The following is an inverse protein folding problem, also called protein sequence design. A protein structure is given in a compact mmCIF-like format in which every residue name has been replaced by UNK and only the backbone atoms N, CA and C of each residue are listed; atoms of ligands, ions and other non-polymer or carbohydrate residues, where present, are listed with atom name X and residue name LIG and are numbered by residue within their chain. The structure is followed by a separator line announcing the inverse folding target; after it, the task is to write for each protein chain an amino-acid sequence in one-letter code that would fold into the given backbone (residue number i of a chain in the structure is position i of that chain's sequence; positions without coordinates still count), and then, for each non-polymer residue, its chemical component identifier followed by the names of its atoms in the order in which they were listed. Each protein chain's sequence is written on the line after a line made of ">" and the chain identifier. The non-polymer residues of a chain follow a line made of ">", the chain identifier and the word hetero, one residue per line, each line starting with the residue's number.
data_IF_428326761714
#
_entry.id   IF_428326761714
#
_cell.length_a   1.000
_cell.length_b   1.000
_cell.length_c   1.000
_cell.angle_alpha   90.00
_cell.angle_beta   90.00
_cell.angle_gamma   90.00
#
_symmetry.space_group_name_H-M   'P 1'
#
loop_
_entity.id
_entity.type
_entity.pdbx_description
1 polymer ?
#
# COMPACT_ATOMS: atom_id res chain seq x y z
N UNK A 1 -7.34 1.26 5.32
CA UNK A 1 -6.93 -0.12 5.50
C UNK A 1 -5.75 -0.90 4.50
N UNK A 2 -5.51 -0.03 3.79
CA UNK A 2 -4.04 -0.63 2.73
C UNK A 2 -2.79 0.50 3.32
N UNK A 3 -2.69 0.91 4.43
CA UNK A 3 -1.84 1.11 5.09
C UNK A 3 -0.85 0.35 6.53
N UNK A 4 0.70 0.54 6.19
CA UNK A 4 1.25 -0.26 7.36
C UNK A 4 1.44 1.01 8.06
N UNK A 5 2.18 0.52 9.43
CA UNK A 5 2.97 1.47 10.56
C UNK A 5 1.91 2.76 10.84
N UNK A 6 2.04 3.63 11.49
CA UNK A 6 1.05 4.48 12.61
C UNK A 6 1.30 5.76 11.60
N UNK A 7 0.41 6.42 11.37
CA UNK A 7 -0.44 7.40 10.67
C UNK A 7 -0.73 8.65 12.42
N UNK A 8 0.02 9.95 11.68
CA UNK A 8 0.58 10.49 11.00
C UNK A 8 2.26 9.91 11.42
N UNK A 9 3.21 9.83 10.33
CA UNK A 9 4.50 9.44 10.01
C UNK A 9 5.13 11.00 9.45
N UNK A 10 6.50 10.63 9.93
CA UNK A 10 7.34 11.45 9.29
C UNK A 10 7.45 11.23 7.49
N UNK A 11 7.42 9.89 7.23
CA UNK A 11 7.85 9.23 5.85
C UNK A 11 6.77 8.54 5.48
N UNK A 12 5.74 9.21 4.31
CA UNK A 12 4.91 8.25 3.24
C UNK A 12 5.77 7.22 2.34
N UNK A 13 5.32 5.96 2.16
CA UNK A 13 5.65 4.96 0.89
C UNK A 13 4.53 4.93 0.32
N UNK A 14 4.68 5.56 -0.65
CA UNK A 14 3.73 4.97 -1.60
C UNK A 14 3.68 3.65 -2.57
N UNK A 15 3.39 2.74 -2.37
CA UNK A 15 3.68 1.52 -3.64
C UNK A 15 1.93 1.49 -4.67
N UNK A 16 2.57 1.32 -5.90
CA UNK A 16 1.93 0.99 -7.17
C UNK A 16 2.27 -0.33 -7.55
N UNK A 17 1.30 -1.65 -7.25
CA UNK A 17 2.08 -2.81 -7.17
C UNK A 17 0.81 -3.66 -8.13
N UNK A 18 0.87 -4.72 -8.66
CA UNK A 18 0.19 -5.90 -9.01
C UNK A 18 0.39 -7.29 -8.57
N UNK A 19 -0.26 -8.15 -8.17
CA UNK A 19 -0.50 -9.34 -7.60
C UNK A 19 -0.15 -10.32 -8.35
N UNK A 20 0.13 -9.85 -9.67
CA UNK A 20 0.55 -11.20 -10.63
C UNK A 20 1.62 -11.07 -11.01
N UNK A 21 2.28 -9.94 -10.78
CA UNK A 21 3.19 -9.46 -10.80
C UNK A 21 4.89 -10.00 -10.60
N UNK A 22 5.60 -11.11 -10.92
CA UNK A 22 6.84 -11.64 -9.91
C UNK A 22 7.89 -10.45 -9.12
N UNK A 23 7.80 -9.37 -10.02
CA UNK A 23 8.86 -8.43 -9.21
C UNK A 23 8.22 -7.52 -8.15
N UNK A 24 6.97 -7.70 -8.11
CA UNK A 24 5.95 -7.31 -6.68
C UNK A 24 5.98 -7.97 -5.44
N UNK A 25 6.47 -9.29 -5.51
CA UNK A 25 6.35 -9.99 -4.88
C UNK A 25 7.74 -8.89 -3.51
N UNK A 26 9.41 -9.44 -4.22
CA UNK A 26 10.64 -8.75 -4.50
C UNK A 26 9.91 -7.46 -3.54
N UNK A 27 9.50 -6.74 -4.22
CA UNK A 27 8.59 -5.64 -3.85
C UNK A 27 7.65 -5.85 -2.22
N UNK A 28 7.37 -6.66 -1.84
CA UNK A 28 6.27 -7.07 -0.61
C UNK A 28 7.86 -7.20 0.23
N UNK A 29 8.63 -7.66 0.27
CA UNK A 29 9.60 -8.31 1.03
C UNK A 29 10.87 -7.19 1.33
N UNK A 30 11.11 -5.48 0.62
CA UNK A 30 11.48 -4.65 1.09
C UNK A 30 10.56 -4.04 1.30
N UNK A 31 9.89 -4.05 1.80
CA UNK A 31 8.45 -3.30 2.33
C UNK A 31 8.63 -3.83 3.76
N UNK A 32 8.60 -4.48 3.85
CA UNK A 32 8.48 -5.65 5.34
C UNK A 32 9.82 -5.15 5.65
N UNK A 33 10.71 -5.10 5.09
CA UNK A 33 12.50 -4.40 5.99
C UNK A 33 12.70 -3.24 6.25
N UNK A 34 12.03 -2.22 5.25
CA UNK A 34 11.34 -0.84 5.44
C UNK A 34 10.49 -1.02 7.01
N UNK A 35 9.76 -1.20 6.90
CA UNK A 35 8.71 -1.55 7.89
C UNK A 35 9.96 -1.85 9.46
N UNK A 36 10.24 -3.15 9.47
CA UNK A 36 10.77 -3.54 10.54
C UNK A 36 12.10 -2.61 11.27
N UNK A 37 12.94 -1.38 10.19
CA UNK A 37 13.70 -0.79 10.20
C UNK A 37 13.46 0.80 10.66
N UNK A 38 12.19 1.01 9.98
CA UNK A 38 11.83 2.62 9.82
C UNK A 38 10.42 2.64 10.44
N UNK A 39 9.65 1.35 10.85
CA UNK A 39 8.31 1.62 11.10
C UNK A 39 7.87 2.44 12.21
N UNK A 40 8.50 3.16 12.94
CA UNK A 40 8.02 4.32 14.23
C UNK A 40 7.94 5.61 13.37
N UNK A 41 8.69 5.44 11.83
CA UNK A 41 8.66 7.00 11.69
C UNK A 41 7.84 7.20 10.04
N UNK A 42 7.50 5.80 9.48
CA UNK A 42 7.19 5.25 8.17
C UNK A 42 5.51 5.14 8.11
N UNK A 43 4.78 5.52 7.11
CA UNK A 43 3.61 4.78 6.67
C UNK A 43 3.94 4.41 5.48
N UNK A 44 3.19 3.36 4.49
CA UNK A 44 3.11 2.43 3.87
C UNK A 44 1.87 2.65 3.62
N UNK A 45 1.87 2.66 2.56
CA UNK A 45 0.27 2.41 1.36
C UNK A 45 1.02 1.62 0.30
N UNK A 46 0.07 0.91 0.13
CA UNK A 46 -0.36 -0.26 -1.09
C UNK A 46 -1.32 0.52 -2.00
N UNK A 47 -1.06 0.65 -3.09
CA UNK A 47 -2.14 1.12 -4.51
C UNK A 47 -1.87 0.32 -5.71
N UNK A 48 -3.36 -0.25 -6.28
CA UNK A 48 -3.76 -1.20 -7.73
C UNK A 48 -2.96 -0.35 -8.44
N UNK A 49 -2.42 -1.40 -9.48
CA UNK A 49 -1.79 -0.82 -10.75
C UNK A 49 -1.51 -2.27 -11.53
N UNK A 50 -2.77 -3.15 -11.62
CA UNK A 50 -2.70 -3.78 -12.28
C UNK A 50 -2.55 -3.69 -14.18
N UNK A 51 -1.30 -4.28 -14.81
CA UNK A 51 -0.73 -4.29 -15.94
C UNK A 51 -1.67 -5.12 -16.61
N UNK A 52 -2.20 -4.43 -18.03
CA UNK A 52 -3.47 -4.97 -18.71
C UNK A 52 -3.09 -6.42 -19.32
N UNK A 53 -1.61 -6.61 -19.38
CA UNK A 53 -1.48 -8.28 -20.22
C UNK A 53 -0.95 -9.27 -18.63
N UNK A 54 -1.40 -8.94 -17.49
CA UNK A 54 -1.93 -10.22 -16.81
C UNK A 54 -3.31 -10.04 -16.26
N UNK A 55 -3.74 -11.35 -16.70
CA UNK A 55 -5.36 -11.50 -17.06
C UNK A 55 -5.50 -11.50 -15.34
N UNK A 56 -5.31 -12.36 -14.36
CA UNK A 56 -5.37 -12.34 -13.09
C UNK A 56 -5.31 -11.21 -12.34
N UNK A 57 -4.84 -10.10 -12.56
CA UNK A 57 -4.60 -9.07 -11.80
C UNK A 57 -5.41 -8.00 -10.80
N UNK A 58 -6.29 -7.78 -12.32
CA UNK A 58 -7.63 -6.80 -11.61
C UNK A 58 -8.84 -7.97 -11.10
N UNK A 59 -8.74 -8.97 -11.20
CA UNK A 59 -9.53 -10.05 -10.34
C UNK A 59 -8.68 -10.37 -8.79
N UNK A 60 -7.59 -10.01 -8.54
CA UNK A 60 -7.15 -10.36 -7.04
C UNK A 60 -6.57 -8.86 -6.68
N UNK A 61 -6.60 -7.26 -7.46
CA UNK A 61 -6.72 -6.58 -7.04
C UNK A 61 -8.42 -6.15 -6.31
N UNK A 62 -9.24 -6.93 -6.67
CA UNK A 62 -10.55 -6.58 -6.09
C UNK A 62 -10.77 -7.53 -5.30
N UNK A 63 -10.10 -8.71 -4.99
CA UNK A 63 -10.46 -9.59 -4.24
C UNK A 63 -9.65 -9.20 -2.94
N UNK A 64 -8.18 -8.41 -3.03
CA UNK A 64 -7.70 -7.60 -1.82
C UNK A 64 -8.65 -6.15 -1.03
N UNK A 65 -9.04 -5.74 -2.35
CA UNK A 65 -10.03 -4.49 -1.90
C UNK A 65 -11.35 -5.33 -1.05
N UNK A 66 -11.92 -6.07 -1.54
CA UNK A 66 -13.27 -7.18 -0.55
C UNK A 66 -12.34 -7.19 0.97
N UNK A 67 -11.50 -7.93 0.97
CA UNK A 67 -10.75 -8.25 2.25
C UNK A 67 -10.36 -7.01 2.73
N UNK A 68 -9.94 -6.35 2.44
CA UNK A 68 -9.76 -5.01 3.24
C UNK A 68 -10.75 -3.83 4.00
N UNK A 69 -12.10 -4.37 2.98
CA UNK A 69 -13.70 -3.81 3.24
C UNK A 69 -13.79 -4.86 4.90
N UNK A 70 -12.88 -5.82 4.94
CA UNK A 70 -13.68 -6.30 5.95
C UNK A 70 -12.08 -6.08 7.16
N UNK A 71 -11.06 -5.45 7.12
CA UNK A 71 -9.63 -5.37 7.98
C UNK A 71 -9.10 -5.95 7.83
N UNK A 72 -9.02 -7.42 6.24
CA UNK A 72 -7.96 -8.30 6.24
C UNK A 72 -7.01 -8.15 4.29
N UNK A 73 -6.81 -6.65 4.66
CA UNK A 73 -6.40 -6.95 3.07
C UNK A 73 -4.86 -7.32 2.97
N UNK A 74 -4.09 -6.57 4.12
CA UNK A 74 -2.83 -7.66 4.21
C UNK A 74 -2.62 -8.76 4.14
N UNK A 75 -3.68 -9.76 5.32
CA UNK A 75 -3.47 -10.84 5.42
C UNK A 75 -3.87 -11.35 3.90
N UNK A 76 -4.40 -10.97 3.09
CA UNK A 76 -4.94 -11.39 1.72
C UNK A 76 -4.03 -11.29 0.52
N UNK A 77 -2.85 -9.91 0.86
CA UNK A 77 -2.48 -9.54 0.50
C UNK A 77 -0.47 -10.92 0.53
N UNK A 78 -0.69 -10.76 1.52
CA UNK A 78 0.41 -11.92 1.81
C UNK A 78 -0.02 -13.52 0.95
N UNK A 79 -1.29 -13.79 1.26
CA UNK A 79 -1.76 -15.01 0.44
C UNK A 79 -1.44 -14.76 -1.04
N UNK A 80 -1.84 -13.86 -1.09
CA UNK A 80 -1.55 -13.58 -3.01
C UNK A 80 -0.27 -13.80 -3.44
N UNK A 81 1.09 -12.97 -2.56
CA UNK A 81 1.48 -13.44 -2.93
C UNK A 81 2.73 -14.31 -2.82
N UNK A 82 2.43 -14.67 -1.44
CA UNK A 82 2.77 -16.49 -0.90
C UNK A 82 2.40 -17.60 -2.39
N UNK A 83 1.30 -17.05 -3.08
CA UNK A 83 0.83 -18.23 -4.20
C UNK A 83 0.45 -17.89 -5.83
N UNK A 84 1.71 -16.81 -6.16
CA UNK A 84 0.89 -16.11 -7.39
C UNK A 84 0.82 -16.52 -8.65
N UNK A 85 1.28 -17.92 -8.59
CA UNK A 85 0.70 -18.94 -9.86
C UNK A 85 -1.03 -19.37 -9.54
N UNK A 86 -1.30 -19.06 -8.87
CA UNK A 86 -2.70 -19.74 -8.35
C UNK A 86 -3.62 -18.50 -8.12
N UNK A 87 -3.55 -17.77 -8.99
CA UNK A 87 -4.76 -16.63 -8.42
C UNK A 87 -5.72 -16.76 -8.96
N UNK A 88 -6.99 -17.36 -8.92
CA UNK A 88 -7.87 -18.03 -8.85
C UNK A 88 -9.44 -17.34 -8.30
N UNK A 89 -10.37 -17.08 -8.75
CA UNK A 89 -11.82 -17.02 -8.02
C UNK A 89 -11.87 -17.93 -6.84
N UNK A 90 -11.69 -19.19 -6.45
CA UNK A 90 -11.48 -20.51 -6.08
C UNK A 90 -10.73 -20.24 -4.78
N UNK A 91 -9.15 -19.62 -5.32
CA UNK A 91 -8.51 -19.63 -4.38
C UNK A 91 -8.51 -18.48 -3.45
N UNK A 92 -9.16 -17.11 -3.88
CA UNK A 92 -9.68 -16.06 -3.43
C UNK A 92 -10.65 -16.23 -2.41
N UNK A 93 -11.83 -17.04 -2.58
CA UNK A 93 -12.51 -17.36 -1.36
C UNK A 93 -12.03 -18.64 -0.34
N UNK A 94 -11.57 -19.63 -0.81
CA UNK A 94 -10.54 -20.48 0.32
C UNK A 94 -9.60 -19.21 0.97
N UNK A 95 -8.60 -19.07 0.52
CA UNK A 95 -8.09 -17.57 1.45
C UNK A 95 -8.74 -16.57 2.13
N UNK A 96 -9.87 -16.19 2.02
CA UNK A 96 -10.71 -15.55 2.51
C UNK A 96 -11.16 -16.11 3.46
N UNK A 97 -11.42 -17.45 3.36
CA UNK A 97 -12.47 -18.24 4.58
C UNK A 97 -10.81 -18.65 5.95
N UNK A 98 -9.45 -18.55 5.49
CA UNK A 98 -8.81 -19.17 5.96
C UNK A 98 -8.19 -17.96 7.33
N UNK A 99 -8.41 -16.62 6.14
CA UNK A 99 -8.04 -15.37 7.21
C UNK A 99 -9.34 -14.93 7.75
N UNK A 100 -10.11 -15.44 8.06
CA UNK A 100 -11.47 -15.54 8.82
C UNK A 100 -12.04 -14.52 8.45
N UNK A 101 -12.47 -13.97 7.13
CA UNK A 101 -13.59 -13.31 6.67
C UNK A 101 -15.22 -13.93 6.54
N UNK A 102 -16.26 -13.11 6.49
CA UNK A 102 -17.42 -13.75 6.00
C UNK A 102 -17.23 -13.91 4.51
N UNK A 103 -17.51 -15.19 4.20
CA UNK A 103 -17.01 -15.21 2.38
C UNK A 103 -17.99 -14.96 1.87
N UNK A 104 -19.37 -15.08 2.15
CA UNK A 104 -20.34 -14.42 1.03
C UNK A 104 -20.37 -12.98 1.07
N UNK A 105 -19.94 -12.05 2.41
CA UNK A 105 -19.97 -11.00 2.41
C UNK A 105 -18.75 -10.58 0.90
N UNK A 106 -17.70 -11.18 1.20
CA UNK A 106 -16.36 -10.61 0.25
C UNK A 106 -16.63 -11.18 -1.19
N UNK A 107 -16.99 -11.93 -1.48
CA UNK A 107 -17.86 -12.22 -3.02
C UNK A 107 -18.70 -10.92 -3.29
N UNK A 108 -19.46 -11.18 -2.74
CA UNK A 108 -20.52 -9.46 -2.83
C UNK A 108 -19.56 -8.56 -3.05
N UNK A 109 -18.80 -8.52 -2.54
CA UNK A 109 -17.68 -7.27 -2.17
C UNK A 109 -16.68 -6.78 -3.13
N UNK A 110 -16.35 -8.09 -3.47
CA UNK A 110 -15.70 -8.27 -4.48
C UNK A 110 -16.02 -7.75 -6.31
N UNK A 111 -16.91 -8.40 -6.59
CA UNK A 111 -17.93 -8.37 -7.91
C UNK A 111 -18.98 -6.43 -7.37
N UNK A 112 -18.34 -5.53 -6.80
CA UNK A 112 -19.36 -4.41 -6.09
C UNK A 112 -18.79 -3.59 -7.12
N UNK A 113 -19.60 -2.44 -7.38
CA UNK A 113 -19.29 -1.13 -8.20
C UNK A 113 -18.03 -0.55 -7.56
N UNK A 114 -18.38 -0.38 -5.95
CA UNK A 114 -17.40 0.32 -5.25
C UNK A 114 -15.77 -0.04 -5.11
N UNK A 115 -16.03 -1.71 -5.36
CA UNK A 115 -14.41 -2.30 -5.73
C UNK A 115 -13.97 -2.09 -6.77
N UNK A 116 -14.65 -1.99 -7.40
CA UNK A 116 -14.22 -1.91 -8.97
C UNK A 116 -13.82 -0.47 -9.19
N UNK A 117 -14.29 0.60 -8.76
CA UNK A 117 -14.34 2.14 -8.92
C UNK A 117 -12.88 1.84 -8.02
N UNK A 118 -12.73 2.00 -7.25
CA UNK A 118 -11.39 1.72 -6.54
C UNK A 118 -9.93 1.45 -7.06
N UNK A 119 -10.11 0.25 -7.64
CA UNK A 119 -9.49 -0.46 -8.76
C UNK A 119 -8.85 0.49 -9.60
N UNK A 120 -10.22 0.87 -10.15
CA UNK A 120 -9.86 1.98 -11.39
C UNK A 120 -9.32 3.31 -10.81
N UNK A 121 -9.49 3.98 -9.58
CA UNK A 121 -9.44 4.77 -9.13
C UNK A 121 -7.43 4.77 -9.52
N UNK A 122 -7.71 4.02 -8.31
CA UNK A 122 -5.69 3.75 -8.33
C UNK A 122 -4.62 3.74 -9.56
N UNK A 123 -5.68 2.67 -10.32
CA UNK A 123 -4.94 2.77 -11.99
C UNK A 123 -5.11 4.35 -12.60
N UNK A 124 -5.84 4.73 -12.17
CA UNK A 124 -5.74 6.55 -12.78
C UNK A 124 -4.51 7.29 -11.99
N UNK A 125 -4.32 7.09 -11.26
CA UNK A 125 -3.98 8.01 -10.34
C UNK A 125 -2.23 7.38 -10.71
N UNK A 126 -1.90 6.14 -10.44
CA UNK A 126 -0.54 5.41 -11.17
C UNK A 126 -0.24 5.93 -12.50
N UNK A 127 -0.68 6.49 -13.44
CA UNK A 127 -0.99 6.76 -14.87
C UNK A 127 -0.41 8.36 -14.30
N UNK A 128 -1.31 9.17 -13.89
CA UNK A 128 -0.87 10.70 -13.25
C UNK A 128 0.63 10.86 -12.88
N UNK A 129 0.85 10.17 -12.07
CA UNK A 129 2.21 9.90 -11.43
C UNK A 129 3.16 9.41 -11.97
N UNK A 130 2.98 8.77 -13.21
CA UNK A 130 4.29 8.41 -14.40
C UNK A 130 4.47 6.58 -13.54
N UNK A 131 3.46 6.65 -12.54
CA UNK A 131 3.87 4.14 -12.19
C UNK A 131 3.36 3.80 -13.47
N UNK A 132 4.18 3.51 -14.32
CA UNK A 132 3.27 2.63 -15.79
C UNK A 132 4.78 1.36 -15.54
N UNK A 133 4.90 0.71 -14.43
CA UNK A 133 4.97 -0.33 -14.07
C UNK A 133 5.46 -0.81 -12.86
N UNK A 134 5.25 -2.07 -12.77
CA UNK A 134 5.32 -2.33 -10.87
C UNK A 134 6.48 -3.34 -10.41
N UNK A 135 7.02 -3.26 -9.33
CA UNK A 135 6.31 -2.30 -8.83
C UNK A 135 6.97 -0.95 -9.09
N UNK A 136 6.61 0.31 -8.33
CA UNK A 136 6.39 1.38 -8.65
C UNK A 136 6.74 2.16 -7.17
N UNK A 137 7.45 2.84 -6.41
CA UNK A 137 7.56 3.64 -5.50
C UNK A 137 7.83 4.78 -5.19
N UNK A 138 6.78 5.67 -4.49
CA UNK A 138 7.29 6.84 -4.30
C UNK A 138 7.50 6.80 -2.77
N UNK A 139 8.77 7.50 -2.34
CA UNK A 139 8.82 8.37 -0.59
C UNK A 139 8.44 9.51 -0.95
N UNK A 140 7.62 9.97 -0.40
CA UNK A 140 7.28 11.58 -0.46
C UNK A 140 7.28 12.77 -1.42
N UNK A 141 6.90 11.39 -2.44
CA UNK A 141 6.78 11.48 -3.70
C UNK A 141 8.08 11.47 -4.61
N UNK A 142 9.16 11.38 -3.81
CA UNK A 142 10.15 11.19 -4.58
C UNK A 142 9.97 9.61 -5.27
N UNK A 143 10.40 9.28 -6.55
CA UNK A 143 9.99 7.96 -6.95
C UNK A 143 11.47 7.22 -7.08
N UNK A 144 10.91 5.76 -6.78
CA UNK A 144 11.80 4.66 -6.83
C UNK A 144 11.19 4.14 -7.55
N UNK A 145 11.75 3.50 -8.35
CA UNK A 145 11.35 2.85 -9.66
C UNK A 145 11.65 1.14 -9.60
N UNK A 146 10.66 0.24 -9.57
CA UNK A 146 11.14 -1.05 -9.55
C UNK A 146 11.30 -2.09 -8.65
N UNK A 147 11.73 -3.06 -8.19
CA UNK A 147 12.04 -4.14 -7.35
C UNK A 147 13.43 -3.90 -6.93
N UNK A 148 13.61 -2.43 -6.56
CA UNK A 148 15.42 -2.68 -6.13
C UNK A 148 15.47 -3.39 -4.27
N UNK A 149 16.85 -3.44 -4.16
CA UNK A 149 16.97 -4.19 -2.63
C UNK A 149 16.87 -2.93 -1.65
N UNK A 150 16.93 -2.97 -0.27
CA UNK A 150 16.46 -2.14 0.74
C UNK A 150 17.55 -1.02 0.70
N UNK A 151 18.77 -1.60 0.43
CA UNK A 151 19.72 -0.37 0.68
C UNK A 151 19.51 0.61 -0.58
N UNK A 152 19.30 0.48 -1.59
CA UNK A 152 18.69 1.16 -2.78
C UNK A 152 17.37 2.28 -1.83
N UNK A 153 16.24 2.12 -0.91
CA UNK A 153 15.40 2.85 -0.65
C UNK A 153 15.91 3.80 0.47
N UNK A 154 17.45 3.10 1.06
CA UNK A 154 18.01 3.87 2.64
C UNK A 154 18.14 5.18 2.25
N UNK A 155 19.12 5.77 1.25
CA UNK A 155 19.39 6.85 1.34
C UNK A 155 18.06 8.21 1.11
N UNK A 156 17.52 7.30 0.00
CA UNK A 156 16.08 8.35 -0.21
C UNK A 156 15.07 8.06 0.99
N UNK A 157 14.66 7.31 2.06
CA UNK A 157 14.01 7.38 3.34
C UNK A 157 14.86 8.66 4.38
N UNK A 158 15.80 8.22 4.31
CA UNK A 158 17.06 8.95 5.21
C UNK A 158 17.04 10.40 4.63
N UNK A 159 17.05 10.79 3.45
CA UNK A 159 16.79 11.90 3.64
C UNK A 159 15.70 12.88 3.10
N UNK A 160 14.65 12.13 3.49
CA UNK A 160 13.05 12.31 3.79
C UNK A 160 12.97 12.70 4.97
N UNK A 161 13.03 11.64 5.56
CA UNK A 161 13.16 11.73 7.28
C UNK A 161 14.29 13.28 8.07
N UNK A 162 15.19 13.67 7.01
CA UNK A 162 15.76 14.63 7.37
C UNK A 162 15.31 16.15 7.19
N UNK A 163 14.51 15.98 6.33
CA UNK A 163 13.29 16.94 5.76
C UNK A 163 12.59 17.05 6.92
N UNK A 164 12.13 16.26 7.25
CA UNK A 164 10.83 15.92 8.16
C UNK A 164 11.12 16.47 9.48
N UNK A 165 12.35 15.99 9.93
CA UNK A 165 12.48 16.54 11.20
C UNK A 165 13.03 18.08 10.78
N UNK A 166 13.76 18.69 10.54
CA UNK A 166 13.57 19.49 10.09
C UNK A 166 12.87 20.83 10.24
N UNK A 167 11.61 20.75 9.30
CA UNK A 167 10.32 21.03 9.45
C UNK A 167 9.17 20.75 10.82
N UNK A 168 9.61 19.71 11.75
CA UNK A 168 9.47 19.21 12.77
C UNK A 168 9.71 20.49 13.81
N UNK A 169 11.28 20.93 13.61
CA UNK A 169 12.16 21.87 14.31
C UNK A 169 11.80 22.68 13.97
N UNK A 170 11.26 23.24 12.94
CA UNK A 170 10.74 24.91 12.91
C UNK A 170 9.20 24.78 13.02
N UNK A 171 8.53 24.29 13.42
CA UNK A 171 7.35 24.09 14.25
C UNK A 171 5.83 23.54 13.41
N UNK A 172 6.32 22.75 12.92
CA UNK A 172 5.14 21.99 11.75
C UNK A 172 4.94 20.76 12.64
N UNK A 173 3.80 20.63 12.78
CA UNK A 173 3.20 19.47 13.42
C UNK A 173 3.18 18.87 12.35
N UNK A 174 3.37 17.11 13.16
CA UNK A 174 3.85 15.76 12.43
C UNK A 174 2.65 15.36 11.42
N UNK A 175 1.52 15.84 11.83
CA UNK A 175 0.37 15.38 11.31
C UNK A 175 -0.07 16.31 9.48
N UNK A 176 1.08 17.38 9.66
CA UNK A 176 0.94 18.29 8.56
C UNK A 176 2.49 18.26 7.31
N UNK A 177 4.02 17.38 8.37
CA UNK A 177 4.74 17.33 7.61
C UNK A 177 4.48 16.84 6.04
N UNK A 178 3.68 15.43 5.99
CA UNK A 178 3.21 15.35 4.45
C UNK A 178 3.28 16.23 3.38
N UNK A 179 2.09 17.12 3.88
CA UNK A 179 1.79 17.99 3.05
C UNK A 179 2.92 19.48 2.81
N UNK A 180 3.71 19.62 3.82
CA UNK A 180 4.70 20.68 3.64
C UNK A 180 5.68 19.83 2.18
N UNK A 181 6.01 18.34 2.50
CA UNK A 181 7.12 18.21 2.14
C UNK A 181 7.01 17.55 0.70
N UNK A 182 5.90 17.45 0.54
CA UNK A 182 4.94 17.37 -1.22
C UNK A 182 4.72 18.87 -1.70
N UNK A 183 4.91 20.01 -0.57
CA UNK A 183 4.93 20.87 -1.87
C UNK A 183 6.32 21.36 -2.52
N UNK A 184 7.82 20.80 -2.27
CA UNK A 184 8.47 20.86 -2.51
C UNK A 184 8.90 19.75 -3.67
N UNK A 185 8.36 18.66 -3.74
CA UNK A 185 8.57 17.29 -4.23
C UNK A 185 7.87 17.25 -5.26
N UNK A 186 8.13 18.44 -5.96
CA UNK A 186 8.00 18.38 -7.68
C UNK A 186 6.16 18.25 -7.69
N UNK A 187 5.22 18.87 -8.75
CA UNK A 187 4.02 18.70 -8.71
C UNK A 187 3.57 17.43 -8.40
N UNK A 188 2.86 16.55 -7.46
CA UNK A 188 2.19 15.82 -7.23
C UNK A 188 1.10 15.33 -8.22
N UNK A 189 0.55 14.75 -8.60
CA UNK A 189 -0.27 14.43 -9.50
C UNK A 189 -1.65 15.44 -8.93
N UNK A 190 -2.55 15.68 -9.65
CA UNK A 190 -3.09 16.81 -8.97
C UNK A 190 -4.67 16.18 -7.80
N UNK A 191 -4.52 14.76 -7.84
CA UNK A 191 -5.33 14.33 -6.91
C UNK A 191 -4.95 13.36 -5.90
N UNK A 192 -3.61 13.34 -5.76
CA UNK A 192 -3.22 12.73 -4.97
C UNK A 192 -3.47 12.90 -3.34
N UNK A 193 -4.65 12.27 -2.64
CA UNK A 193 -5.25 12.28 -1.67
C UNK A 193 -4.73 11.29 -0.87
N UNK A 194 -4.24 11.27 -0.09
CA UNK A 194 -3.71 10.70 1.54
C UNK A 194 -5.15 10.00 1.99
N UNK A 195 -5.55 8.68 2.10
CA UNK A 195 -6.47 7.77 2.86
C UNK A 195 -6.90 8.42 3.78
N UNK A 196 -8.07 9.38 4.10
CA UNK A 196 -8.63 9.70 5.67
C UNK A 196 -8.10 8.59 6.38
N UNK A 197 -7.38 8.64 7.61
CA UNK A 197 -6.44 8.14 8.39
C UNK A 197 -8.03 7.17 8.61
N UNK A 198 -7.22 6.14 8.82
CA UNK A 198 -7.92 5.15 9.22
C UNK A 198 -8.82 5.28 10.68
N UNK A 199 -9.85 5.75 10.94
CA UNK A 199 -10.45 5.73 12.51
C UNK A 199 -9.46 4.69 13.55
N UNK A 200 -8.79 5.13 14.55
CA UNK A 200 -8.61 4.56 15.89
C UNK A 200 -9.17 3.11 16.19
N UNK A 201 -8.49 2.52 15.93
CA UNK A 201 -8.98 1.37 16.58
C UNK A 201 -9.63 0.98 17.45
N UNK A 202 -10.98 1.23 18.08
CA UNK A 202 -11.25 1.12 19.41
C UNK A 202 -11.50 0.37 19.69
N UNK A 203 -10.39 -0.07 21.07
CA UNK A 203 -10.04 -0.98 21.82
C UNK A 203 -8.58 -1.06 21.95
N UNK A 204 -8.20 -1.84 23.00
CA UNK A 204 -6.80 -2.74 23.05
C UNK A 204 -6.28 -4.24 21.99
N UNK A 205 -5.52 -4.07 21.41
CA UNK A 205 -5.58 -5.26 20.47
C UNK A 205 -4.67 -6.17 21.81
N UNK A 206 -5.41 -7.46 21.81
CA UNK A 206 -4.58 -8.62 22.60
C UNK A 206 -4.27 -8.88 21.69
N UNK A 207 -2.56 -8.51 22.15
CA UNK A 207 -1.44 -9.35 21.29
C UNK A 207 -1.57 -10.86 22.54
N UNK A 208 -1.85 -11.72 21.28
CA UNK A 208 -1.80 -13.18 21.57
C UNK A 208 0.03 -13.93 21.87
N UNK A 209 0.10 -14.37 23.06
CA UNK A 209 1.61 -14.61 23.42
C UNK A 209 1.48 -16.15 22.63
N UNK A 210 2.43 -16.67 21.90
CA UNK A 210 3.10 -17.62 21.83
C UNK A 210 4.22 -17.34 21.68
#
# INVERSE_FOLDING_TARGET
>A
YRGKGTWPAKVTIVEYSDFQCPFCVCGAEVVEKIMKEYGKDVYFIYKHNPLGFHDRAEPAARAAEAAGLQGKFFPMHDKMFADLKNLTDANFEKWAGEIGLNVAKFKKDMNSDKVKAQVKADMKEAQQVGARGTPNFFVNGVPVRGALPFERFKPTIDAELKKANELIKKGTKLKDVYAEVMKEAGKPAPNFKLPSAPAAPKGPVKVADH
#
